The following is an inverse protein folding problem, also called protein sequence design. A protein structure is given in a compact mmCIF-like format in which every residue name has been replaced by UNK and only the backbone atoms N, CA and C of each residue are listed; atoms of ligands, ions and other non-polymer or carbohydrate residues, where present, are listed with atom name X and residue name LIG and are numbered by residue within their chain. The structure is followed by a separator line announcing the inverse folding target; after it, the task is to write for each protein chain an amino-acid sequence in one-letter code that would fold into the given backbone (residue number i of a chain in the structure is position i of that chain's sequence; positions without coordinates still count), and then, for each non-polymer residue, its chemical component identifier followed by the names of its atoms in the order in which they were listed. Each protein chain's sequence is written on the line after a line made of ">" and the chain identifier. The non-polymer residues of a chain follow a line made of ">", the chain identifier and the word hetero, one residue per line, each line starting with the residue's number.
data_IF_079751740161
#
_entry.id   IF_079751740161
#
_cell.length_a   1.000
_cell.length_b   1.000
_cell.length_c   1.000
_cell.angle_alpha   90.00
_cell.angle_beta   90.00
_cell.angle_gamma   90.00
#
_symmetry.space_group_name_H-M   'P 1'
#
loop_
_entity.id
_entity.type
_entity.pdbx_description
1 polymer ?
#
# COMPACT_ATOMS: atom_id res chain seq x y z
N UNK A 1 41.39 35.58 4.60
CA UNK A 1 40.68 34.35 5.16
C UNK A 1 39.61 35.31 4.84
N UNK A 2 38.90 34.84 3.35
CA UNK A 2 37.65 34.94 2.81
C UNK A 2 36.63 34.99 3.99
N UNK A 3 36.28 35.91 4.21
CA UNK A 3 35.01 36.17 5.31
C UNK A 3 33.72 35.43 4.18
N UNK A 4 32.79 34.64 4.35
CA UNK A 4 31.60 33.23 4.07
C UNK A 4 30.44 34.57 4.53
N UNK A 5 30.01 35.45 3.34
CA UNK A 5 29.30 36.69 3.87
C UNK A 5 28.06 35.62 4.03
N UNK A 6 27.84 36.29 5.68
CA UNK A 6 26.11 35.73 6.17
C UNK A 6 25.16 35.35 5.30
N UNK A 7 24.79 36.01 4.10
CA UNK A 7 23.67 35.84 3.02
C UNK A 7 23.88 34.54 2.43
N UNK A 8 25.42 34.06 2.08
CA UNK A 8 25.40 32.41 1.45
C UNK A 8 25.16 31.64 2.27
N UNK A 9 25.64 31.93 3.87
CA UNK A 9 25.42 30.35 4.52
C UNK A 9 23.85 30.09 4.87
N UNK A 10 22.98 31.67 4.88
CA UNK A 10 21.65 31.83 5.23
C UNK A 10 20.73 30.98 4.27
N UNK A 11 20.92 31.47 3.01
CA UNK A 11 20.52 30.85 1.83
C UNK A 11 21.11 29.06 1.49
N UNK A 12 22.65 28.72 2.03
CA UNK A 12 22.80 27.84 1.70
C UNK A 12 21.71 26.65 2.99
N UNK A 13 21.58 27.09 4.03
CA UNK A 13 21.07 26.99 4.99
C UNK A 13 19.12 26.81 4.73
N UNK A 14 18.51 27.77 3.73
CA UNK A 14 17.23 28.02 3.44
C UNK A 14 16.99 26.82 2.18
N UNK A 15 17.79 26.39 1.12
CA UNK A 15 18.41 25.46 0.46
C UNK A 15 17.84 24.01 1.24
N UNK A 16 18.62 23.73 2.19
CA UNK A 16 18.74 22.48 2.66
C UNK A 16 17.43 22.14 3.54
N UNK A 17 16.41 23.42 4.04
CA UNK A 17 15.45 23.11 4.74
C UNK A 17 14.60 22.46 3.51
N UNK A 18 14.18 23.78 2.81
CA UNK A 18 13.69 23.70 1.25
C UNK A 18 13.56 22.12 1.26
N UNK A 19 14.43 21.24 0.61
CA UNK A 19 14.98 20.31 0.28
C UNK A 19 14.13 19.04 1.03
N UNK A 20 14.58 19.68 2.45
CA UNK A 20 14.44 18.16 3.36
C UNK A 20 12.54 18.09 3.28
N UNK A 21 12.08 19.84 3.11
CA UNK A 21 10.61 19.38 3.61
C UNK A 21 10.14 19.01 1.94
N UNK A 22 10.97 18.89 0.73
CA UNK A 22 10.10 18.84 -0.02
C UNK A 22 9.83 17.36 -0.46
N UNK A 23 11.32 16.95 -0.06
CA UNK A 23 11.66 15.38 0.12
C UNK A 23 10.50 14.52 1.22
N UNK A 24 10.54 15.13 2.44
CA UNK A 24 9.75 14.94 3.26
C UNK A 24 7.78 14.69 2.45
N UNK A 25 7.41 15.89 1.77
CA UNK A 25 6.09 15.70 1.44
C UNK A 25 6.55 14.48 0.28
N UNK A 26 7.57 14.48 -0.48
CA UNK A 26 7.52 13.39 -1.92
C UNK A 26 8.03 12.22 -1.22
N UNK A 27 8.12 11.85 -0.19
CA UNK A 27 8.49 10.56 0.25
C UNK A 27 7.87 9.09 -0.42
N UNK A 28 6.10 9.90 -0.48
CA UNK A 28 5.27 8.82 -0.98
C UNK A 28 5.67 8.19 -2.19
N UNK A 29 5.91 9.78 -3.04
CA UNK A 29 6.46 8.67 -4.75
C UNK A 29 7.33 8.74 -4.77
N UNK A 30 8.68 9.19 -3.91
CA UNK A 30 9.76 8.36 -4.10
C UNK A 30 9.88 6.95 -3.65
N UNK A 31 9.35 6.32 -3.01
CA UNK A 31 8.88 5.00 -2.38
C UNK A 31 8.24 4.53 -3.31
N UNK A 32 7.71 5.21 -4.17
CA UNK A 32 6.67 4.25 -5.53
C UNK A 32 7.68 3.99 -6.55
N UNK A 33 8.78 5.06 -6.81
CA UNK A 33 9.34 5.23 -7.77
C UNK A 33 10.92 3.62 -7.42
N UNK A 34 11.36 3.63 -6.18
CA UNK A 34 12.05 2.62 -6.06
C UNK A 34 12.05 1.82 -5.72
N UNK A 35 10.51 1.37 -5.40
CA UNK A 35 9.74 -0.10 -5.26
C UNK A 35 9.19 -0.35 -6.81
N UNK A 36 8.96 -0.26 -7.87
CA UNK A 36 8.66 -0.12 -9.13
C UNK A 36 10.08 -0.40 -9.82
N UNK A 37 11.35 0.37 -9.60
CA UNK A 37 12.37 0.18 -9.87
C UNK A 37 12.67 -1.26 -9.75
N UNK A 38 12.67 -1.60 -8.39
CA UNK A 38 13.31 -3.29 -7.58
C UNK A 38 12.35 -3.95 -8.42
N UNK A 39 10.69 -3.84 -8.33
CA UNK A 39 9.97 -4.94 -9.11
C UNK A 39 10.54 -5.10 -10.59
N UNK A 40 10.61 -4.21 -11.37
CA UNK A 40 10.98 -3.86 -12.43
C UNK A 40 12.32 -4.57 -12.59
N UNK A 41 13.44 -4.72 -11.71
CA UNK A 41 14.62 -5.53 -11.98
C UNK A 41 13.87 -6.71 -12.08
N UNK A 42 13.46 -7.14 -11.10
CA UNK A 42 12.78 -8.74 -10.39
C UNK A 42 11.85 -9.47 -11.63
N UNK A 43 11.02 -8.53 -12.57
CA UNK A 43 10.28 -8.53 -13.74
C UNK A 43 11.20 -8.80 -14.78
N UNK A 44 12.44 -8.40 -14.91
CA UNK A 44 13.09 -8.49 -15.95
C UNK A 44 13.48 -9.57 -16.68
N UNK A 45 13.93 -10.70 -16.19
CA UNK A 45 14.34 -11.82 -16.36
C UNK A 45 13.15 -12.55 -16.60
N UNK A 46 11.57 -12.08 -16.33
CA UNK A 46 10.48 -13.08 -17.09
C UNK A 46 10.25 -12.43 -18.08
N UNK A 47 9.88 -11.19 -18.15
CA UNK A 47 10.15 -10.69 -19.67
C UNK A 47 11.26 -10.86 -20.88
N UNK A 48 12.25 -11.60 -20.10
CA UNK A 48 13.28 -11.95 -21.25
C UNK A 48 13.01 -13.29 -21.56
N UNK A 49 12.00 -13.89 -20.85
CA UNK A 49 11.92 -15.42 -21.13
C UNK A 49 10.57 -15.90 -21.95
N UNK A 50 10.09 -14.28 -21.77
CA UNK A 50 8.61 -14.40 -22.80
C UNK A 50 8.91 -13.80 -24.11
N UNK A 51 9.82 -12.89 -24.28
CA UNK A 51 10.23 -12.66 -25.79
C UNK A 51 11.36 -13.60 -26.25
N UNK A 52 11.76 -14.32 -25.54
CA UNK A 52 12.25 -15.51 -26.00
C UNK A 52 11.55 -16.49 -27.02
N UNK A 53 9.91 -16.34 -26.08
CA UNK A 53 8.96 -17.13 -27.44
C UNK A 53 8.51 -16.37 -28.54
N UNK A 54 9.75 -15.55 -28.97
CA UNK A 54 9.24 -14.48 -30.06
C UNK A 54 8.67 -13.42 -30.22
N UNK A 55 8.24 -13.47 -29.03
CA UNK A 55 7.31 -11.81 -28.32
C UNK A 55 8.20 -10.57 -28.71
N UNK A 56 7.87 -9.46 -29.68
CA UNK A 56 8.48 -7.95 -29.70
C UNK A 56 8.66 -7.21 -27.86
N UNK A 57 9.26 -6.42 -27.68
CA UNK A 57 9.39 -6.41 -26.28
C UNK A 57 8.43 -5.78 -25.49
N UNK A 58 7.28 -5.15 -26.57
CA UNK A 58 5.91 -4.60 -25.25
C UNK A 58 5.35 -5.68 -25.20
N UNK A 59 4.76 -6.36 -26.16
CA UNK A 59 3.93 -7.46 -25.88
C UNK A 59 4.29 -8.78 -24.37
N UNK A 60 6.02 -8.90 -24.56
CA UNK A 60 6.18 -9.71 -23.35
C UNK A 60 6.14 -8.69 -21.79
N UNK A 61 6.84 -7.49 -22.10
CA UNK A 61 6.28 -6.68 -21.16
C UNK A 61 5.10 -6.31 -20.62
N UNK A 62 4.19 -6.64 -21.26
CA UNK A 62 2.46 -6.22 -21.24
C UNK A 62 2.20 -7.80 -20.33
N UNK A 63 2.48 -8.89 -20.88
CA UNK A 63 1.94 -9.81 -20.49
C UNK A 63 2.65 -10.54 -19.19
N UNK A 64 3.94 -10.16 -18.96
CA UNK A 64 4.38 -10.31 -17.85
C UNK A 64 3.83 -9.22 -16.29
N UNK A 65 3.67 -7.88 -16.46
CA UNK A 65 2.73 -7.18 -15.85
C UNK A 65 1.57 -7.76 -15.92
N UNK A 66 0.84 -8.39 -16.80
CA UNK A 66 -0.52 -8.79 -17.08
C UNK A 66 -0.74 -10.11 -15.43
N UNK A 67 0.12 -10.95 -15.81
CA UNK A 67 -0.21 -12.12 -15.07
C UNK A 67 0.29 -11.88 -13.58
N UNK A 68 1.18 -10.58 -12.93
CA UNK A 68 0.79 -10.26 -11.57
C UNK A 68 -0.04 -9.91 -11.62
N UNK A 69 -0.99 -9.17 -12.17
CA UNK A 69 -2.39 -8.61 -11.86
C UNK A 69 -3.19 -9.76 -11.64
N UNK A 70 -3.33 -10.91 -12.98
CA UNK A 70 -4.00 -11.77 -12.70
C UNK A 70 -4.12 -12.33 -11.21
N UNK A 71 -2.66 -13.20 -11.03
CA UNK A 71 -2.39 -13.43 -9.59
C UNK A 71 -2.96 -12.39 -8.48
N UNK A 72 -2.32 -11.37 -8.40
CA UNK A 72 -2.92 -10.24 -7.21
C UNK A 72 -4.52 -10.17 -7.43
N UNK A 73 -5.51 -10.07 -7.93
CA UNK A 73 -6.52 -9.74 -8.33
C UNK A 73 -7.34 -11.09 -7.95
N UNK A 74 -7.21 -12.76 -7.97
CA UNK A 74 -7.29 -13.86 -7.78
C UNK A 74 -7.15 -13.75 -5.51
N UNK A 75 -5.99 -13.23 -5.43
CA UNK A 75 -5.52 -12.87 -4.59
C UNK A 75 -6.51 -12.44 -3.18
N UNK A 76 -7.02 -11.09 -3.79
CA UNK A 76 -7.42 -9.77 -3.50
C UNK A 76 -8.64 -9.89 -3.23
N UNK A 77 -9.35 -11.00 -4.44
CA UNK A 77 -10.78 -11.58 -4.17
C UNK A 77 -11.04 -12.15 -3.55
N UNK A 78 -10.28 -13.11 -2.64
CA UNK A 78 -10.46 -14.27 -1.62
C UNK A 78 -10.59 -13.16 -0.85
N UNK A 79 -9.58 -12.47 -0.13
CA UNK A 79 -9.68 -11.82 1.25
C UNK A 79 -10.82 -10.98 1.44
N UNK A 80 -11.19 -10.49 -0.33
CA UNK A 80 -12.28 -9.52 -0.64
C UNK A 80 -13.68 -10.41 0.07
N UNK A 81 -13.99 -11.23 -0.71
CA UNK A 81 -15.16 -12.34 0.10
C UNK A 81 -15.25 -12.97 1.31
N UNK A 82 -13.79 -12.92 2.02
CA UNK A 82 -13.92 -13.36 3.80
C UNK A 82 -14.05 -12.34 4.60
N UNK A 83 -14.01 -10.88 4.09
CA UNK A 83 -14.00 -10.03 4.99
C UNK A 83 -15.93 -9.42 4.45
N UNK A 84 -16.41 -9.62 3.43
CA UNK A 84 -17.49 -9.43 3.19
C UNK A 84 -18.56 -10.42 3.78
N UNK A 85 -18.14 -11.68 3.94
CA UNK A 85 -19.04 -12.71 4.51
C UNK A 85 -19.04 -12.42 6.28
N UNK A 86 -17.66 -11.95 6.84
CA UNK A 86 -17.58 -11.71 8.72
C UNK A 86 -18.54 -10.07 8.34
N UNK A 87 -18.71 -8.90 7.72
CA UNK A 87 -19.20 -7.55 7.43
C UNK A 87 -21.19 -8.25 7.41
N UNK A 88 -21.40 -9.22 7.14
CA UNK A 88 -22.81 -9.54 6.72
C UNK A 88 -23.05 -10.31 8.20
N UNK A 89 -21.92 -11.00 8.82
CA UNK A 89 -22.56 -11.75 10.15
C UNK A 89 -22.60 -10.94 11.24
N UNK A 90 -21.88 -9.91 11.00
CA UNK A 90 -21.39 -9.08 12.22
C UNK A 90 -23.45 -8.78 13.01
N UNK A 91 -23.97 -7.92 12.06
CA UNK A 91 -25.44 -7.82 12.53
C UNK A 91 -26.70 -8.94 13.20
N UNK A 92 -26.14 -9.76 12.84
CA UNK A 92 -26.72 -11.36 13.27
C UNK A 92 -26.12 -11.62 13.98
N UNK A 93 -24.97 -11.27 14.64
CA UNK A 93 -23.76 -11.67 16.08
C UNK A 93 -24.61 -10.27 16.74
N UNK A 94 -24.89 -9.23 16.72
CA UNK A 94 -25.39 -8.41 17.22
C UNK A 94 -26.72 -8.48 17.68
N UNK A 95 -27.35 -8.85 16.81
CA UNK A 95 -29.34 -9.28 17.42
C UNK A 95 -29.19 -10.70 18.48
N UNK A 96 -28.63 -11.87 18.05
CA UNK A 96 -28.11 -12.24 18.85
C UNK A 96 -27.84 -12.08 20.40
N UNK A 97 -26.83 -11.20 20.51
CA UNK A 97 -26.58 -10.85 21.52
C UNK A 97 -27.26 -9.98 22.18
N UNK A 98 -28.05 -9.22 21.85
CA UNK A 98 -29.41 -8.90 22.22
C UNK A 98 -30.26 -9.70 23.09
N UNK A 99 -30.47 -10.63 22.14
CA UNK A 99 -31.76 -11.64 22.49
C UNK A 99 -31.04 -12.31 23.52
N UNK A 100 -30.05 -12.19 24.04
CA UNK A 100 -29.00 -13.35 25.04
C UNK A 100 -29.11 -12.48 26.24
N UNK A 101 -28.65 -10.95 26.22
CA UNK A 101 -29.33 -10.08 27.06
C UNK A 101 -30.52 -10.15 27.96
N UNK A 102 -31.14 -9.95 26.70
CA UNK A 102 -32.93 -9.95 27.34
C UNK A 102 -33.27 -10.80 27.84
N UNK A 103 -32.85 -11.76 27.67
CA UNK A 103 -32.64 -13.15 28.19
C UNK A 103 -32.66 -13.56 29.44
N UNK A 104 -30.88 -12.89 29.33
CA UNK A 104 -30.67 -13.39 30.97
C UNK A 104 -31.58 -11.95 31.76
N UNK A 105 -31.80 -10.94 31.44
CA UNK A 105 -32.50 -10.00 32.70
C UNK A 105 -33.53 -10.63 32.99
N UNK A 106 -34.62 -11.27 31.81
CA UNK A 106 -35.80 -11.73 32.48
C UNK A 106 -35.21 -12.87 33.17
N UNK A 107 -34.21 -13.78 33.14
CA UNK A 107 -34.47 -15.18 33.65
C UNK A 107 -34.13 -14.57 35.34
N UNK A 108 -32.97 -13.30 35.66
CA UNK A 108 -33.10 -12.65 37.10
C UNK A 108 -34.48 -11.87 37.57
N UNK A 109 -35.22 -11.48 36.84
CA UNK A 109 -36.16 -10.64 37.39
C UNK A 109 -36.78 -11.68 37.63
N UNK A 110 -37.03 -13.03 37.39
CA UNK A 110 -38.68 -14.01 37.57
C UNK A 110 -37.45 -14.63 38.83
N UNK A 111 -36.18 -14.69 39.24
CA UNK A 111 -35.50 -15.22 39.96
C UNK A 111 -35.65 -14.27 41.28
N UNK A 112 -35.52 -13.40 41.64
CA UNK A 112 -35.08 -12.30 42.72
C UNK A 112 -35.91 -11.41 42.43
N UNK A 113 -36.70 -10.93 41.58
CA UNK A 113 -37.96 -10.10 41.80
C UNK A 113 -36.82 -8.32 42.09
N UNK A 114 -35.90 -8.32 41.63
CA UNK A 114 -35.36 -6.86 41.63
C UNK A 114 -34.22 -7.33 40.37
N UNK A 115 -34.87 -6.23 39.43
CA UNK A 115 -33.58 -5.98 38.20
C UNK A 115 -32.43 -5.75 38.21
N UNK A 116 -31.66 -6.10 37.85
CA UNK A 116 -30.03 -5.79 37.59
C UNK A 116 -29.63 -5.21 36.20
N UNK A 117 -30.54 -4.14 36.69
CA UNK A 117 -30.67 -3.08 35.24
C UNK A 117 -29.25 -2.63 34.91
N UNK A 118 -28.09 -1.80 35.63
CA UNK A 118 -27.16 -0.75 35.56
C UNK A 118 -26.34 -2.14 34.82
N UNK A 119 -26.14 -3.31 35.47
CA UNK A 119 -24.75 -4.05 35.19
C UNK A 119 -25.19 -4.48 34.02
N UNK A 120 -26.44 -5.10 33.72
CA UNK A 120 -26.78 -5.77 32.42
C UNK A 120 -26.68 -4.44 31.23
N UNK A 121 -27.10 -3.58 31.05
CA UNK A 121 -27.03 -2.13 30.53
C UNK A 121 -25.76 -2.10 30.34
N UNK A 122 -24.78 -1.91 31.00
CA UNK A 122 -23.30 -1.89 30.74
C UNK A 122 -22.64 -2.63 30.06
N UNK A 123 -22.96 -4.04 30.36
CA UNK A 123 -22.30 -5.05 29.46
C UNK A 123 -22.74 -5.18 28.27
N UNK A 124 -24.35 -4.89 28.02
CA UNK A 124 -24.88 -4.66 26.78
C UNK A 124 -24.13 -3.35 25.98
N UNK A 125 -23.72 -2.16 26.51
CA UNK A 125 -23.44 -1.23 25.67
C UNK A 125 -21.76 -1.60 25.73
N UNK A 126 -20.88 -1.95 26.52
CA UNK A 126 -20.00 -2.89 26.10
C UNK A 126 -19.69 -3.65 24.73
N UNK A 127 -20.78 -4.46 24.81
CA UNK A 127 -20.42 -5.73 23.85
C UNK A 127 -20.92 -5.12 22.57
N UNK A 128 -21.98 -4.00 22.50
CA UNK A 128 -22.06 -3.17 21.39
C UNK A 128 -20.96 -2.27 20.92
N UNK A 129 -20.27 -1.74 21.89
CA UNK A 129 -19.11 -0.83 21.67
C UNK A 129 -17.62 -1.74 20.86
N UNK A 130 -18.09 -3.25 21.51
CA UNK A 130 -16.86 -4.18 20.65
C UNK A 130 -17.42 -4.38 19.50
N UNK A 131 -18.58 -5.31 19.21
CA UNK A 131 -19.11 -5.30 17.92
C UNK A 131 -19.27 -3.88 16.70
N UNK A 132 -19.13 -2.57 17.13
CA UNK A 132 -18.96 -1.44 16.42
C UNK A 132 -17.45 -1.42 16.04
N UNK A 133 -16.82 -1.57 17.10
CA UNK A 133 -15.18 -1.48 16.74
C UNK A 133 -14.95 -2.49 15.99
N UNK A 134 -15.36 -4.45 15.81
CA UNK A 134 -14.94 -4.69 14.98
C UNK A 134 -15.48 -4.61 13.34
N UNK A 135 -16.59 -3.96 13.50
CA UNK A 135 -17.46 -3.59 12.50
C UNK A 135 -16.11 -2.19 11.72
N UNK A 136 -15.95 -1.40 12.43
CA UNK A 136 -14.56 -0.26 12.08
C UNK A 136 -13.93 -0.83 11.31
N UNK A 137 -13.14 -1.83 12.24
CA UNK A 137 -11.73 -2.38 11.99
C UNK A 137 -11.89 -3.34 10.46
N UNK A 138 -13.07 -4.01 10.43
CA UNK A 138 -13.22 -4.63 8.91
C UNK A 138 -13.60 -3.80 7.72
N UNK A 139 -14.14 -2.48 8.68
CA UNK A 139 -14.40 -1.63 7.23
C UNK A 139 -13.08 -0.71 7.07
N UNK A 140 -12.02 -0.41 7.66
CA UNK A 140 -10.88 0.21 7.82
C UNK A 140 -10.00 -0.95 7.24
N UNK A 141 -10.36 -2.23 7.02
CA UNK A 141 -9.49 -3.11 6.52
C UNK A 141 -9.87 -3.33 4.86
N UNK A 142 -11.30 -2.97 4.67
CA UNK A 142 -11.58 -2.77 3.27
C UNK A 142 -10.83 -1.84 2.47
N UNK A 143 -10.71 -0.99 3.13
CA UNK A 143 -10.34 0.50 2.77
C UNK A 143 -8.85 0.32 2.45
N UNK A 144 -8.30 -0.31 3.33
CA UNK A 144 -6.66 -0.68 3.19
C UNK A 144 -6.55 -1.35 2.04
N UNK A 145 -7.40 -2.57 1.79
CA UNK A 145 -7.23 -3.21 0.19
C UNK A 145 -7.37 -2.20 -0.62
N UNK A 146 -8.34 -1.19 -0.30
CA UNK A 146 -8.80 -0.53 -1.88
C UNK A 146 -7.45 0.34 -1.98
N UNK A 147 -7.00 1.04 -0.71
CA UNK A 147 -5.40 1.24 -0.64
C UNK A 147 -4.65 1.03 -1.10
N UNK A 148 -4.47 -0.12 -1.06
CA UNK A 148 -3.63 -1.20 -1.37
C UNK A 148 -3.69 -1.38 -2.74
N UNK A 149 -4.51 -1.79 -3.29
CA UNK A 149 -4.86 -1.94 -4.84
C UNK A 149 -4.34 -0.38 -6.05
N UNK A 150 -5.17 0.12 -4.91
CA UNK A 150 -4.71 1.78 -6.02
C UNK A 150 -3.20 2.28 -5.93
N UNK A 151 -2.51 1.71 -4.69
CA UNK A 151 -1.05 1.88 -4.57
C UNK A 151 -0.22 1.12 -5.63
N UNK A 152 -0.48 -0.39 -5.52
CA UNK A 152 0.28 -1.25 -6.21
C UNK A 152 -0.11 -0.92 -7.83
N UNK A 153 -1.84 -0.55 -8.02
CA UNK A 153 -1.88 -0.21 -9.35
C UNK A 153 -0.61 0.92 -10.11
N UNK A 154 -0.87 2.12 -9.14
CA UNK A 154 0.85 2.71 -9.46
C UNK A 154 2.16 2.32 -9.43
N UNK A 155 2.47 1.37 -8.89
CA UNK A 155 3.72 0.68 -8.57
C UNK A 155 3.96 -0.44 -10.14
N UNK A 156 2.71 -0.84 -10.96
CA UNK A 156 2.60 -1.18 -11.87
C UNK A 156 2.93 -0.81 -13.02
N UNK A 157 1.67 0.32 -13.04
CA UNK A 157 2.23 1.60 -14.28
C UNK A 157 3.84 1.59 -14.45
N UNK A 158 4.07 2.20 -12.87
CA UNK A 158 5.90 2.79 -12.89
C UNK A 158 6.46 1.52 -13.53
N UNK A 159 6.29 0.01 -13.03
CA UNK A 159 7.42 -0.86 -13.09
C UNK A 159 7.35 -1.44 -14.92
N UNK A 160 5.76 -1.13 -15.12
CA UNK A 160 5.79 -1.46 -16.82
C UNK A 160 6.34 0.06 -17.57
N UNK A 161 6.47 1.01 -17.17
CA UNK A 161 7.46 2.15 -17.58
C UNK A 161 8.79 1.78 -17.47
N UNK A 162 9.22 1.32 -16.34
CA UNK A 162 10.71 1.06 -16.55
C UNK A 162 11.31 0.26 -17.13
N UNK A 163 10.61 -0.87 -17.45
CA UNK A 163 10.99 -2.27 -18.36
C UNK A 163 10.81 -1.48 -19.25
N UNK A 164 9.79 -0.68 -20.06
CA UNK A 164 9.81 -0.61 -21.67
C UNK A 164 10.73 0.24 -21.88
N UNK A 165 11.41 1.71 -21.00
CA UNK A 165 12.10 2.41 -21.34
C UNK A 165 14.00 1.99 -21.05
N UNK A 166 13.82 0.90 -20.19
CA UNK A 166 14.99 0.17 -19.61
C UNK A 166 16.38 1.01 -20.51
N UNK A 167 16.27 0.64 -22.11
CA UNK A 167 17.36 1.03 -23.04
C UNK A 167 18.00 2.47 -22.92
N UNK A 168 16.63 3.36 -22.34
CA UNK A 168 16.99 4.91 -22.80
C UNK A 168 18.01 5.39 -21.24
N UNK A 169 17.55 4.54 -20.12
CA UNK A 169 18.13 4.68 -18.83
C UNK A 169 19.98 3.86 -19.11
N UNK A 170 19.88 2.82 -19.41
CA UNK A 170 21.57 2.17 -20.08
C UNK A 170 22.24 3.25 -20.57
N UNK A 171 21.46 3.77 -21.92
CA UNK A 171 22.34 4.80 -22.32
C UNK A 171 23.18 6.35 -22.46
N UNK A 172 21.63 5.96 -21.16
CA UNK A 172 22.13 7.40 -20.32
C UNK A 172 23.33 7.18 -19.36
N UNK A 173 22.95 6.40 -18.58
CA UNK A 173 24.89 5.97 -17.86
C UNK A 173 25.58 5.81 -18.59
N UNK A 174 25.81 4.74 -19.64
CA UNK A 174 26.74 4.75 -20.60
C UNK A 174 27.22 5.68 -20.88
N UNK A 175 26.39 7.07 -21.59
CA UNK A 175 27.17 8.48 -21.78
C UNK A 175 27.70 8.90 -19.93
N UNK A 176 27.01 8.94 -19.29
CA UNK A 176 27.87 9.04 -18.31
C UNK A 176 29.06 8.63 -17.91
N UNK A 177 29.06 7.14 -18.33
CA UNK A 177 30.60 6.37 -17.70
C UNK A 177 31.68 6.83 -18.69
N UNK A 178 30.66 6.96 -20.22
CA UNK A 178 31.55 7.02 -21.42
C UNK A 178 32.36 8.22 -20.67
N UNK A 179 31.91 9.25 -20.38
CA UNK A 179 33.13 10.46 -20.83
C UNK A 179 34.15 10.60 -19.86
N UNK A 180 34.27 9.20 -18.81
CA UNK A 180 35.54 9.81 -18.37
C UNK A 180 36.58 9.21 -18.51
N UNK A 181 36.16 8.02 -20.04
CA UNK A 181 37.09 6.78 -20.63
C UNK A 181 37.99 7.55 -21.98
N UNK A 182 37.65 8.77 -22.04
CA UNK A 182 38.02 9.53 -23.17
C UNK A 182 39.54 10.43 -22.53
N UNK A 183 40.48 9.76 -21.83
CA UNK A 183 41.66 10.08 -22.07
C UNK A 183 42.70 10.18 -23.13
N UNK A 184 42.90 11.05 -23.56
CA UNK A 184 43.23 11.69 -25.24
C UNK A 184 44.43 10.88 -25.48
N UNK A 185 44.80 10.32 -26.70
CA UNK A 185 45.95 9.78 -26.92
C UNK A 185 46.90 11.06 -26.95
N UNK A 186 48.15 11.15 -26.05
CA UNK A 186 49.33 11.88 -25.63
C UNK A 186 50.31 11.68 -25.93
N UNK A 187 50.68 10.06 -27.17
CA UNK A 187 52.22 10.26 -27.52
C UNK A 187 51.58 9.10 -28.59
#
# INVERSE_FOLDING_TARGET
>A
MKRVSLNRVNDVLLFFILFTILLYFGRGILTLFVFSGFLAMLMTPVSNKLEGWGLKRIPSTLLSVLLIIIILSLVMMLISIQIATLLEDLPNIQNRLEEFFTGIQAWIENLFGFSPEQQIIALKEQAKNTITSAGTYLTNMVKGLVTFIASFAMVLVLTFLFILHREKYENFLFCFIRTRNEKKPNW
#
